data_IF_243551334113
#
_entry.id   IF_243551334113
#
_cell.length_a   1.000
_cell.length_b   1.000
_cell.length_c   1.000
_cell.angle_alpha   90.00
_cell.angle_beta   90.00
_cell.angle_gamma   90.00
#
_symmetry.space_group_name_H-M   'P 1'
#
loop_
_entity.id
_entity.type
_entity.pdbx_description
1 polymer ?
#
# COMPACT_ATOMS: atom_id res chain seq x y z
N UNK A 1 -2.82 -21.17 14.98
CA UNK A 1 -2.73 -21.05 13.52
C UNK A 1 -1.45 -20.26 13.41
N UNK A 2 -0.71 -20.61 12.38
CA UNK A 2 0.63 -19.80 12.08
C UNK A 2 0.30 -19.29 10.79
N UNK A 3 0.43 -17.67 10.98
CA UNK A 3 0.71 -16.58 9.48
C UNK A 3 1.52 -16.81 8.64
N UNK A 4 1.06 -17.07 7.65
CA UNK A 4 2.07 -17.60 6.22
C UNK A 4 2.44 -16.29 5.79
N UNK A 5 3.39 -16.08 4.99
CA UNK A 5 3.62 -14.91 3.98
C UNK A 5 2.74 -14.36 3.25
N UNK A 6 1.71 -15.19 3.67
CA UNK A 6 0.48 -14.59 2.25
C UNK A 6 1.11 -15.58 1.21
N UNK A 7 1.10 -14.98 0.07
CA UNK A 7 0.87 -15.19 -1.23
C UNK A 7 2.42 -16.22 -1.26
N UNK A 8 3.55 -15.56 -0.84
CA UNK A 8 5.20 -16.28 -1.00
C UNK A 8 5.54 -15.77 -0.48
N UNK A 9 6.72 -16.90 0.35
CA UNK A 9 8.30 -16.15 0.86
C UNK A 9 8.96 -15.43 -0.18
N UNK A 10 9.55 -14.39 0.74
CA UNK A 10 10.58 -13.84 0.17
C UNK A 10 12.02 -14.00 0.30
N UNK A 11 12.92 -14.57 -0.86
CA UNK A 11 14.09 -14.34 -0.30
C UNK A 11 14.73 -12.94 -0.99
N UNK A 12 16.04 -12.44 -0.31
CA UNK A 12 16.70 -11.08 -0.42
C UNK A 12 17.75 -11.49 -0.30
N UNK A 13 18.67 -10.52 -1.35
CA UNK A 13 20.41 -10.85 -1.31
C UNK A 13 20.93 -9.71 -0.17
N UNK A 14 22.06 -9.48 -0.08
CA UNK A 14 22.81 -9.08 1.12
C UNK A 14 22.65 -7.46 1.45
N UNK A 15 21.82 -7.10 0.41
CA UNK A 15 21.60 -5.23 0.53
C UNK A 15 20.32 -5.34 1.43
N UNK A 16 19.69 -6.38 1.59
CA UNK A 16 18.42 -6.27 1.85
C UNK A 16 18.64 -7.20 3.19
N UNK A 17 18.19 -6.21 4.46
CA UNK A 17 17.53 -7.49 6.07
C UNK A 17 16.55 -8.52 6.08
N UNK A 18 17.48 -9.10 6.83
CA UNK A 18 16.88 -10.12 7.05
C UNK A 18 16.04 -10.03 8.65
N UNK A 19 15.23 -10.02 8.90
CA UNK A 19 14.61 -9.13 10.60
C UNK A 19 14.97 -10.32 10.96
N UNK A 20 15.23 -10.36 12.53
CA UNK A 20 15.69 -10.84 13.71
C UNK A 20 14.39 -11.61 14.05
N UNK A 21 12.96 -11.07 13.95
CA UNK A 21 11.62 -11.12 14.22
C UNK A 21 11.20 -11.61 13.00
N UNK A 22 10.22 -13.09 12.89
CA UNK A 22 9.44 -13.51 11.47
C UNK A 22 8.32 -12.67 11.38
N UNK A 23 7.32 -11.57 12.43
CA UNK A 23 6.95 -11.28 11.88
C UNK A 23 6.96 -9.68 10.85
N UNK A 24 8.40 -9.34 10.99
CA UNK A 24 9.14 -8.00 10.02
C UNK A 24 8.89 -8.68 8.53
N UNK A 25 8.73 -9.71 8.14
CA UNK A 25 8.59 -9.83 6.48
C UNK A 25 7.99 -9.14 5.64
N UNK A 26 8.15 -8.69 4.45
CA UNK A 26 7.72 -7.92 3.39
C UNK A 26 6.03 -7.37 3.60
N UNK A 27 6.22 -6.47 4.90
CA UNK A 27 5.49 -5.25 4.96
C UNK A 27 5.85 -3.91 4.47
N UNK A 28 4.98 -3.42 4.03
CA UNK A 28 5.10 -2.00 3.17
C UNK A 28 6.11 -1.20 4.09
N UNK A 29 6.20 -1.36 5.48
CA UNK A 29 6.86 -0.55 5.88
C UNK A 29 8.47 -0.80 6.13
N UNK A 30 8.79 -2.21 5.64
CA UNK A 30 10.11 -2.66 5.62
C UNK A 30 11.06 -2.69 4.61
N UNK A 31 10.64 -2.13 3.54
CA UNK A 31 11.11 -1.98 2.20
C UNK A 31 12.09 -3.26 1.79
N UNK A 32 11.11 -4.38 1.70
CA UNK A 32 11.36 -5.71 0.92
C UNK A 32 12.35 -6.74 2.24
N UNK A 33 11.91 -6.49 3.08
CA UNK A 33 12.44 -7.09 4.14
C UNK A 33 11.96 -9.05 4.11
N UNK A 34 13.29 -9.81 4.11
CA UNK A 34 13.12 -11.45 3.29
C UNK A 34 12.51 -11.88 4.86
N UNK A 35 11.60 -13.12 4.12
CA UNK A 35 11.49 -14.20 5.00
C UNK A 35 12.59 -15.02 5.77
N UNK A 36 12.75 -14.89 7.37
CA UNK A 36 13.80 -15.32 7.95
C UNK A 36 13.16 -16.84 8.44
N UNK A 37 11.94 -17.02 8.20
CA UNK A 37 11.31 -18.27 8.54
C UNK A 37 10.69 -19.56 7.69
N UNK A 38 11.65 -19.89 6.89
CA UNK A 38 11.66 -20.71 5.59
C UNK A 38 11.68 -22.22 6.34
N UNK A 39 11.14 -22.97 5.77
CA UNK A 39 11.16 -24.68 5.75
C UNK A 39 11.03 -25.58 4.59
N UNK A 40 11.96 -26.38 4.30
CA UNK A 40 11.96 -26.89 3.17
C UNK A 40 11.77 -27.90 2.85
N UNK A 41 10.38 -28.27 1.89
CA UNK A 41 9.45 -29.40 2.32
C UNK A 41 10.03 -30.72 1.77
N UNK A 42 11.05 -30.93 1.25
CA UNK A 42 11.98 -32.08 0.72
C UNK A 42 12.15 -32.80 1.70
N UNK A 43 13.46 -32.16 2.82
CA UNK A 43 13.76 -32.66 4.24
C UNK A 43 13.21 -32.27 5.68
N UNK A 44 12.33 -30.84 5.94
CA UNK A 44 11.21 -30.58 6.44
C UNK A 44 12.34 -29.75 7.46
N UNK A 45 13.33 -29.11 7.07
CA UNK A 45 14.80 -28.55 7.89
C UNK A 45 14.34 -26.77 7.31
N UNK A 46 14.58 -26.19 8.91
CA UNK A 46 14.42 -24.59 8.45
C UNK A 46 15.75 -24.40 7.31
N UNK A 47 15.39 -23.62 6.53
CA UNK A 47 16.35 -22.91 5.64
C UNK A 47 16.98 -21.68 6.45
N UNK A 48 18.48 -22.10 6.77
CA UNK A 48 19.55 -21.40 7.11
C UNK A 48 20.14 -20.09 5.75
N UNK A 49 20.76 -18.97 7.16
CA UNK A 49 21.22 -17.94 5.63
C UNK A 49 22.47 -17.15 6.14
N UNK A 50 22.96 -17.32 5.41
CA UNK A 50 24.49 -16.41 5.77
C UNK A 50 24.27 -15.09 5.88
N UNK A 51 25.67 -14.37 6.24
CA UNK A 51 25.86 -12.67 6.47
C UNK A 51 25.76 -12.71 4.97
N UNK A 52 25.30 -11.18 4.83
CA UNK A 52 25.75 -10.35 3.55
C UNK A 52 26.67 -10.55 3.19
N UNK A 53 27.05 -10.64 1.68
CA UNK A 53 28.37 -11.45 1.26
C UNK A 53 28.78 -12.60 0.86
N UNK A 54 27.89 -13.29 1.32
CA UNK A 54 28.39 -14.78 1.30
C UNK A 54 28.04 -15.83 0.30
N UNK A 55 28.88 -16.61 -0.69
CA UNK A 55 28.34 -17.29 -1.62
C UNK A 55 29.35 -18.42 -1.73
N UNK A 56 29.19 -20.01 -2.48
CA UNK A 56 29.99 -20.59 -2.96
C UNK A 56 31.63 -20.46 -3.35
N UNK A 57 32.78 -21.28 -2.97
CA UNK A 57 33.23 -20.64 -3.91
C UNK A 57 33.31 -22.23 -5.01
N UNK A 58 33.35 -22.33 -6.23
CA UNK A 58 34.07 -22.86 -7.21
C UNK A 58 32.65 -23.86 -7.63
N UNK A 59 31.38 -22.81 -7.76
CA UNK A 59 30.08 -23.85 -8.04
C UNK A 59 29.55 -24.74 -6.77
N UNK A 60 28.62 -25.07 -6.92
CA UNK A 60 27.49 -25.99 -6.23
C UNK A 60 27.87 -27.74 -6.03
N UNK A 61 28.29 -27.81 -4.86
CA UNK A 61 28.38 -29.21 -4.65
C UNK A 61 27.74 -30.17 -3.98
N UNK A 62 27.04 -30.92 -3.94
CA UNK A 62 25.83 -31.58 -3.25
C UNK A 62 26.28 -31.91 -2.23
N UNK A 63 27.28 -32.55 -2.22
CA UNK A 63 28.17 -33.36 -1.00
C UNK A 63 28.62 -32.66 0.17
N UNK A 64 28.85 -31.03 0.24
CA UNK A 64 28.88 -30.46 1.19
C UNK A 64 27.91 -29.91 2.12
N UNK A 65 26.63 -30.29 1.30
CA UNK A 65 25.38 -29.72 2.11
C UNK A 65 25.38 -29.69 3.97
N UNK A 66 25.11 -31.39 3.85
CA UNK A 66 25.11 -31.71 5.42
C UNK A 66 26.22 -31.03 6.29
N UNK A 67 27.43 -31.15 5.75
CA UNK A 67 28.36 -30.64 6.43
C UNK A 67 28.45 -29.07 7.03
N UNK A 68 27.85 -28.04 5.90
CA UNK A 68 27.33 -27.20 5.47
C UNK A 68 26.15 -26.52 6.51
N UNK A 69 25.70 -27.40 6.54
CA UNK A 69 23.84 -26.94 7.44
C UNK A 69 24.26 -27.67 9.08
N UNK A 70 25.50 -28.72 8.74
CA UNK A 70 25.21 -28.98 10.25
C UNK A 70 26.43 -27.81 11.27
N UNK A 71 26.90 -27.42 10.45
CA UNK A 71 27.83 -26.22 10.78
C UNK A 71 27.89 -24.61 11.54
N UNK A 72 27.50 -24.27 12.74
CA UNK A 72 26.85 -22.91 13.26
C UNK A 72 27.59 -21.84 12.20
N UNK A 73 29.10 -21.51 12.55
CA UNK A 73 29.38 -20.64 12.01
C UNK A 73 30.02 -20.79 10.57
N UNK A 74 29.25 -20.53 9.21
CA UNK A 74 29.45 -20.42 8.38
C UNK A 74 31.05 -19.72 7.45
N UNK A 75 31.44 -18.71 8.25
CA UNK A 75 33.11 -17.95 7.71
C UNK A 75 33.44 -19.41 7.95
N UNK A 76 33.66 -20.31 8.83
CA UNK A 76 34.93 -21.13 8.93
C UNK A 76 35.19 -22.25 7.92
N UNK A 77 33.93 -22.32 6.45
CA UNK A 77 33.80 -23.03 5.73
C UNK A 77 34.92 -22.45 4.48
N UNK A 78 35.83 -23.42 4.34
CA UNK A 78 36.76 -22.81 3.16
C UNK A 78 36.04 -22.91 1.78
N UNK A 79 35.04 -23.64 1.55
CA UNK A 79 34.35 -22.91 -0.16
C UNK A 79 32.96 -22.22 0.22
N UNK A 80 33.17 -21.12 1.34
CA UNK A 80 32.79 -20.39 1.17
C UNK A 80 32.83 -18.76 1.11
N UNK A 81 32.63 -17.68 0.80
CA UNK A 81 33.57 -16.83 0.94
C UNK A 81 32.31 -15.59 0.89
N UNK A 82 32.66 -14.80 1.86
CA UNK A 82 32.08 -13.20 1.74
C UNK A 82 32.49 -11.74 1.38
N UNK A 83 32.56 -12.28 0.13
CA UNK A 83 33.39 -10.68 -0.66
C UNK A 83 32.59 -10.41 -1.70
N UNK A 84 31.05 -11.03 -2.02
CA UNK A 84 29.98 -10.13 -2.77
C UNK A 84 29.14 -9.29 -1.84
N UNK A 85 28.90 -8.12 -1.39
CA UNK A 85 28.42 -7.76 -0.76
C UNK A 85 26.67 -7.89 -1.11
N UNK A 86 26.06 -7.74 -2.09
CA UNK A 86 25.00 -7.96 -2.93
C UNK A 86 24.15 -9.22 -2.59
N UNK A 87 25.17 -10.12 -2.68
CA UNK A 87 24.42 -11.49 -2.40
C UNK A 87 24.19 -12.20 -0.73
N UNK A 88 23.62 -13.36 -1.10
CA UNK A 88 23.18 -14.03 0.51
C UNK A 88 23.33 -15.30 -0.05
N UNK A 89 24.18 -16.53 0.52
CA UNK A 89 23.46 -17.67 0.69
C UNK A 89 22.48 -18.37 2.24
N UNK A 90 21.25 -18.99 0.93
CA UNK A 90 20.48 -19.92 2.08
C UNK A 90 21.04 -21.48 1.88
N UNK A 91 20.51 -21.67 2.76
CA UNK A 91 20.25 -23.61 2.78
C UNK A 91 19.49 -24.02 3.82
N UNK A 92 18.93 -25.42 3.06
CA UNK A 92 18.67 -26.62 3.84
C UNK A 92 19.90 -27.61 3.83
N UNK A 93 18.82 -28.95 4.03
CA UNK A 93 19.97 -30.21 3.78
C UNK A 93 19.96 -30.49 2.48
N UNK A 94 19.04 -30.26 1.24
CA UNK A 94 18.64 -30.50 -0.09
C UNK A 94 19.33 -29.86 -0.58
N UNK A 95 19.04 -28.51 -0.73
CA UNK A 95 20.04 -27.40 -1.39
C UNK A 95 20.28 -26.37 -0.80
N UNK A 96 21.09 -25.08 -1.96
CA UNK A 96 21.50 -24.14 -1.29
C UNK A 96 21.07 -23.33 -2.35
N UNK A 97 20.85 -22.01 -2.26
CA UNK A 97 20.84 -20.80 -3.00
C UNK A 97 21.03 -19.36 -3.03
N UNK A 98 21.86 -18.88 -3.84
CA UNK A 98 22.79 -17.46 -3.48
C UNK A 98 21.83 -16.43 -4.42
N UNK A 99 20.86 -15.52 -3.33
CA UNK A 99 20.16 -14.53 -3.57
C UNK A 99 20.87 -13.34 -3.67
N UNK A 100 20.76 -13.04 -4.82
CA UNK A 100 21.66 -10.94 -5.08
C UNK A 100 20.60 -10.21 -5.00
N UNK A 101 19.45 -10.62 -5.31
CA UNK A 101 18.40 -9.64 -5.69
C UNK A 101 17.10 -9.63 -4.34
N UNK A 102 15.72 -9.77 -4.26
CA UNK A 102 14.70 -9.52 -4.07
C UNK A 102 14.12 -10.76 -4.94
N UNK A 103 13.77 -12.02 -4.36
CA UNK A 103 13.03 -13.29 -5.66
C UNK A 103 11.94 -13.93 -4.77
N UNK A 104 10.74 -13.67 -5.03
CA UNK A 104 10.01 -14.75 -4.35
C UNK A 104 9.82 -15.96 -4.47
N UNK A 105 9.52 -16.38 -3.43
CA UNK A 105 9.66 -18.37 -3.51
C UNK A 105 8.09 -18.72 -4.49
N UNK A 106 8.23 -18.97 -5.61
CA UNK A 106 6.79 -19.34 -6.23
C UNK A 106 7.31 -20.42 -6.64
N UNK A 107 6.45 -21.59 -6.39
CA UNK A 107 6.40 -22.80 -6.52
C UNK A 107 5.43 -23.40 -7.90
N UNK A 108 5.20 -22.38 -9.08
CA UNK A 108 4.15 -22.52 -10.00
C UNK A 108 4.90 -23.55 -11.13
N UNK A 109 6.11 -23.30 -11.26
CA UNK A 109 6.91 -24.21 -12.32
C UNK A 109 6.46 -23.77 -13.42
N UNK A 110 6.33 -22.63 -13.65
CA UNK A 110 6.15 -22.35 -15.26
C UNK A 110 7.43 -21.22 -15.83
N UNK A 111 8.48 -21.15 -15.30
CA UNK A 111 9.88 -20.98 -15.60
C UNK A 111 11.08 -22.25 -15.88
N UNK A 112 11.11 -22.24 -16.96
CA UNK A 112 11.59 -23.30 -17.53
C UNK A 112 13.43 -23.23 -16.94
N UNK A 113 13.48 -22.32 -16.47
CA UNK A 113 15.07 -22.03 -16.13
C UNK A 113 15.10 -21.77 -14.55
N UNK A 114 14.20 -21.86 -13.83
CA UNK A 114 14.43 -21.49 -12.32
C UNK A 114 14.19 -23.11 -11.72
N UNK A 115 14.83 -23.59 -10.79
CA UNK A 115 15.02 -24.55 -10.01
C UNK A 115 14.15 -24.22 -9.24
N UNK A 116 12.63 -25.68 -8.93
CA UNK A 116 11.73 -25.71 -8.39
C UNK A 116 12.71 -25.33 -6.66
N UNK A 117 12.37 -24.10 -6.46
CA UNK A 117 12.69 -24.28 -5.14
C UNK A 117 11.84 -24.52 -3.55
N UNK A 118 12.04 -26.19 -2.98
CA UNK A 118 11.47 -26.64 -2.00
C UNK A 118 11.10 -25.85 -0.81
N UNK A 119 11.51 -24.40 -1.05
CA UNK A 119 11.42 -23.98 0.46
C UNK A 119 9.92 -23.39 0.42
N UNK A 120 9.09 -23.29 1.69
CA UNK A 120 7.91 -22.72 2.42
C UNK A 120 7.74 -21.75 3.45
N UNK A 121 7.25 -20.72 3.54
CA UNK A 121 7.52 -19.98 4.66
C UNK A 121 6.93 -21.48 5.74
N UNK A 122 7.41 -21.52 6.41
CA UNK A 122 6.94 -21.91 7.92
C UNK A 122 5.84 -21.46 9.30
N UNK A 123 5.66 -19.92 8.37
CA UNK A 123 4.49 -19.21 9.18
C UNK A 123 5.11 -18.51 10.00
N UNK A 124 4.57 -17.88 11.13
CA UNK A 124 5.09 -16.78 12.12
C UNK A 124 4.37 -16.64 12.97
N UNK A 125 4.97 -16.70 14.30
CA UNK A 125 4.56 -17.39 15.45
C UNK A 125 3.55 -15.64 16.13
N UNK A 126 2.52 -16.45 16.11
CA UNK A 126 2.30 -15.02 17.47
C UNK A 126 2.34 -14.35 18.60
N UNK A 127 2.74 -13.87 19.37
CA UNK A 127 3.70 -13.50 20.31
C UNK A 127 2.50 -13.95 21.64
N UNK A 128 3.13 -14.38 22.28
CA UNK A 128 2.54 -14.40 23.23
C UNK A 128 2.14 -13.13 24.62
N UNK A 129 1.06 -12.98 25.24
CA UNK A 129 0.70 -11.87 26.40
C UNK A 129 0.82 -12.88 27.65
N UNK A 130 1.40 -12.02 28.81
CA UNK A 130 1.60 -10.68 28.47
C UNK A 130 3.39 -10.61 27.68
N UNK A 131 3.53 -9.67 27.20
CA UNK A 131 4.91 -8.94 26.66
C UNK A 131 4.79 -7.83 27.05
N UNK A 132 6.27 -7.65 26.65
CA UNK A 132 7.34 -6.50 27.23
C UNK A 132 8.05 -5.69 25.11
N UNK A 133 7.50 -4.62 24.88
CA UNK A 133 8.09 -4.02 23.95
C UNK A 133 9.07 -2.93 24.63
N UNK A 134 10.37 -3.00 24.25
CA UNK A 134 11.01 -1.99 25.08
C UNK A 134 10.28 -1.76 26.62
N UNK A 135 9.82 -0.37 26.69
CA UNK A 135 9.39 0.10 27.72
C UNK A 135 7.64 0.04 27.94
N UNK A 136 6.47 -0.69 26.74
CA UNK A 136 5.40 -1.21 26.56
C UNK A 136 4.99 -2.19 27.12
N UNK A 137 4.37 -2.05 27.95
CA UNK A 137 3.84 -3.44 28.56
C UNK A 137 2.85 -3.83 28.29
N UNK A 138 2.65 -4.90 27.65
CA UNK A 138 1.12 -5.69 26.90
C UNK A 138 0.66 -6.80 27.41
N UNK A 139 -0.62 -6.97 27.36
CA UNK A 139 -1.28 -7.76 28.85
C UNK A 139 -2.77 -7.83 28.07
N UNK A 140 -3.39 -8.80 27.84
CA UNK A 140 -5.01 -9.05 27.46
C UNK A 140 -5.84 -8.34 28.18
N UNK A 141 -5.64 -8.13 29.35
CA UNK A 141 -6.41 -7.39 30.56
C UNK A 141 -6.15 -6.28 30.91
N UNK A 142 -4.79 -5.97 30.59
CA UNK A 142 -4.20 -4.34 31.73
C UNK A 142 -3.60 -3.33 30.74
N UNK A 143 -4.21 -3.60 29.50
CA UNK A 143 -3.13 -2.59 28.78
C UNK A 143 -4.36 -1.31 28.48
N UNK A 144 -3.43 -0.08 28.93
CA UNK A 144 -4.36 1.32 28.52
C UNK A 144 -4.07 1.43 27.46
N UNK A 145 -4.72 1.06 26.58
CA UNK A 145 -4.12 1.60 24.74
C UNK A 145 -4.14 2.97 24.78
N UNK A 146 -4.58 3.52 25.40
CA UNK A 146 -4.50 5.33 25.11
C UNK A 146 -3.11 5.48 25.82
N UNK A 147 -2.94 5.51 26.88
CA UNK A 147 -1.08 5.53 27.48
C UNK A 147 -0.42 5.25 26.35
N UNK A 148 -0.48 3.67 25.67
CA UNK A 148 0.29 2.87 24.60
C UNK A 148 0.30 3.80 23.95
N UNK A 149 -0.39 4.28 23.16
CA UNK A 149 -0.71 4.93 21.27
C UNK A 149 -0.01 6.14 21.68
N UNK A 150 -0.38 7.39 23.44
CA UNK A 150 0.34 8.31 23.59
C UNK A 150 1.78 8.35 23.85
N UNK A 151 2.47 7.34 24.22
CA UNK A 151 3.73 7.04 24.61
C UNK A 151 4.51 6.75 23.29
N UNK A 152 3.84 6.41 22.17
CA UNK A 152 4.24 5.53 21.00
C UNK A 152 4.59 7.28 20.30
N UNK A 153 3.05 7.90 19.90
CA UNK A 153 3.40 9.13 19.73
C UNK A 153 4.42 9.91 20.27
N UNK A 154 4.53 10.03 21.72
CA UNK A 154 5.77 10.74 22.43
C UNK A 154 7.00 10.48 22.19
N UNK A 155 7.35 9.27 21.08
CA UNK A 155 8.81 8.96 20.90
C UNK A 155 9.21 7.60 21.14
N UNK A 156 8.38 6.90 22.40
CA UNK A 156 8.72 5.72 23.09
C UNK A 156 8.77 4.63 22.20
N UNK A 157 10.19 3.93 21.44
CA UNK A 157 9.70 3.08 20.05
C UNK A 157 9.64 1.62 20.65
N UNK A 158 8.77 1.15 20.22
CA UNK A 158 8.25 0.02 20.69
C UNK A 158 9.36 -1.43 20.21
N UNK A 159 9.88 -1.05 19.42
CA UNK A 159 11.11 -1.64 19.21
C UNK A 159 11.86 -0.94 18.35
N UNK A 160 13.44 -0.90 18.59
CA UNK A 160 14.38 -0.31 17.56
C UNK A 160 14.45 -0.74 15.99
N UNK A 161 13.85 -0.37 15.23
CA UNK A 161 14.44 -0.61 13.73
C UNK A 161 15.80 0.25 13.40
N UNK A 162 16.25 -0.53 12.18
CA UNK A 162 17.33 -0.29 11.95
C UNK A 162 17.72 1.05 10.95
N UNK A 163 16.87 1.75 11.03
CA UNK A 163 16.38 3.08 9.81
C UNK A 163 16.48 4.14 10.33
N UNK A 164 17.16 5.19 9.24
CA UNK A 164 16.89 6.78 9.76
C UNK A 164 15.74 7.18 9.47
N UNK A 165 14.78 6.95 8.61
CA UNK A 165 13.38 7.50 8.55
C UNK A 165 12.54 6.44 9.50
N UNK A 166 12.74 6.15 10.77
CA UNK A 166 12.09 5.54 11.93
C UNK A 166 11.54 6.95 12.47
N UNK A 167 9.96 6.50 12.81
CA UNK A 167 8.94 7.43 13.67
C UNK A 167 7.81 6.77 13.84
N UNK A 168 6.91 7.70 14.93
CA UNK A 168 5.79 6.96 15.75
C UNK A 168 5.03 6.55 14.74
N UNK A 169 4.69 7.10 13.40
CA UNK A 169 3.72 6.31 12.00
C UNK A 169 4.62 4.79 11.87
N UNK A 170 5.34 4.43 11.96
CA UNK A 170 5.87 3.19 11.77
C UNK A 170 5.83 2.54 12.52
N UNK A 171 6.46 3.03 14.03
CA UNK A 171 6.13 2.22 15.19
C UNK A 171 4.51 1.61 15.30
N UNK A 172 3.66 2.25 15.12
CA UNK A 172 2.12 1.85 15.21
C UNK A 172 1.95 1.19 14.75
N UNK A 173 2.54 1.26 12.82
CA UNK A 173 1.96 0.00 12.19
C UNK A 173 2.64 -1.05 12.01
N UNK A 174 3.65 -0.75 12.90
CA UNK A 174 4.40 -2.35 12.87
C UNK A 174 3.96 -2.76 14.39
N UNK A 175 3.55 -2.31 15.12
CA UNK A 175 3.16 -2.64 16.51
C UNK A 175 1.51 -3.46 16.40
N UNK A 176 0.44 -2.67 15.59
CA UNK A 176 -0.94 -3.47 14.71
C UNK A 176 -0.42 -5.26 14.07
N UNK A 177 1.17 -4.69 13.08
CA UNK A 177 1.03 -6.05 12.83
C UNK A 177 1.87 -7.28 13.22
N UNK A 178 2.62 -6.59 14.48
CA UNK A 178 3.14 -7.62 15.64
C UNK A 178 2.19 -8.09 16.26
N UNK A 179 1.01 -7.57 16.63
CA UNK A 179 0.26 -8.11 17.65
C UNK A 179 -1.43 -8.64 16.46
N UNK A 180 -1.06 -8.70 15.03
CA UNK A 180 -2.17 -8.72 14.66
C UNK A 180 -2.99 -10.07 14.54
N UNK A 181 -2.20 -11.60 15.39
CA UNK A 181 -3.49 -12.43 15.42
C UNK A 181 -4.28 -12.66 16.73
N UNK A 182 -4.26 -11.13 17.60
CA UNK A 182 -4.88 -11.38 18.75
C UNK A 182 -6.30 -10.42 18.40
N UNK A 183 -6.65 -10.59 19.98
CA UNK A 183 -8.32 -10.29 20.22
C UNK A 183 -7.82 -8.76 20.66
N UNK A 184 -6.94 -8.82 21.05
CA UNK A 184 -6.31 -7.24 21.58
C UNK A 184 -6.09 -6.12 20.53
N UNK A 185 -6.00 -6.37 19.15
CA UNK A 185 -5.24 -5.77 17.99
C UNK A 185 -6.51 -4.48 17.73
N UNK A 186 -7.60 -4.53 17.73
CA UNK A 186 -8.47 -3.93 17.70
C UNK A 186 -8.55 -2.89 18.95
N UNK A 187 -8.41 -3.06 19.79
CA UNK A 187 -8.20 -2.35 20.74
C UNK A 187 -7.05 -1.16 21.05
N UNK A 188 -6.31 -1.17 20.18
CA UNK A 188 -4.71 -0.64 19.66
C UNK A 188 -5.24 0.18 18.25
N UNK A 189 -6.45 -0.35 17.45
CA UNK A 189 -6.94 0.38 16.34
C UNK A 189 -7.41 1.61 17.07
N UNK A 190 -8.71 1.10 17.51
CA UNK A 190 -9.57 1.46 18.66
C UNK A 190 -9.09 2.96 18.71
N UNK A 191 -7.99 3.05 19.65
CA UNK A 191 -6.95 3.95 20.70
C UNK A 191 -5.92 5.01 19.53
N UNK A 192 -5.70 4.22 18.32
CA UNK A 192 -5.17 4.84 17.53
C UNK A 192 -5.97 5.87 16.36
N UNK A 193 -7.37 5.60 16.27
CA UNK A 193 -8.40 6.37 15.69
C UNK A 193 -8.96 7.37 16.23
N UNK A 194 -9.00 7.29 17.90
CA UNK A 194 -9.64 8.36 18.63
C UNK A 194 -8.67 9.36 18.58
N UNK A 195 -7.11 9.76 18.48
CA UNK A 195 -6.34 10.44 18.18
C UNK A 195 -6.32 11.53 17.03
N UNK A 196 -7.33 10.88 15.96
CA UNK A 196 -7.54 12.23 14.88
C UNK A 196 -8.47 13.42 15.41
N UNK A 197 -8.69 13.59 16.31
CA UNK A 197 -9.69 14.63 16.60
C UNK A 197 -8.39 15.44 17.90
N UNK A 198 -7.34 15.73 17.63
CA UNK A 198 -6.47 16.17 19.04
C UNK A 198 -5.63 17.48 18.66
N UNK A 199 -5.91 17.84 17.33
CA UNK A 199 -6.33 19.42 17.21
C UNK A 199 -3.91 19.60 17.09
N UNK A 200 -3.34 18.45 17.43
CA UNK A 200 -1.80 18.29 16.62
C UNK A 200 -1.75 18.15 15.74
N UNK A 201 -1.40 18.70 14.90
CA UNK A 201 -0.96 18.66 13.14
C UNK A 201 -0.19 17.22 13.03
N UNK A 202 0.57 17.27 13.72
CA UNK A 202 1.45 16.00 14.36
C UNK A 202 1.36 14.67 14.14
N UNK A 203 0.52 14.87 15.30
CA UNK A 203 -0.61 13.84 16.14
C UNK A 203 -1.22 12.97 15.13
N UNK A 204 -2.08 14.25 14.31
CA UNK A 204 -2.99 13.57 13.47
C UNK A 204 -2.41 13.64 12.17
N UNK A 205 -0.93 13.62 11.15
CA UNK A 205 -1.15 13.18 10.28
C UNK A 205 0.03 11.96 10.67
N UNK A 206 0.32 11.15 11.91
CA UNK A 206 1.06 9.87 12.62
C UNK A 206 -0.48 9.23 12.46
N UNK A 207 -1.37 9.62 12.75
CA UNK A 207 -2.53 8.93 13.14
C UNK A 207 -3.48 8.44 11.38
N UNK A 208 -2.97 9.43 10.89
CA UNK A 208 -3.76 9.04 9.29
C UNK A 208 -2.64 8.43 8.30
N UNK A 209 -1.49 8.45 8.49
CA UNK A 209 -0.59 7.55 8.11
C UNK A 209 -0.95 5.81 8.66
N UNK A 210 -0.94 5.90 9.75
CA UNK A 210 -1.72 4.48 10.15
C UNK A 210 -2.60 3.95 9.57
N UNK A 211 -4.25 5.29 9.94
CA UNK A 211 -5.26 4.71 8.97
C UNK A 211 -4.99 3.97 7.41
N UNK A 212 -4.01 4.72 6.89
CA UNK A 212 -3.95 4.62 5.40
C UNK A 212 -3.37 3.35 5.41
N UNK A 213 -2.34 2.77 5.80
CA UNK A 213 -1.93 1.27 5.89
C UNK A 213 -2.58 0.77 5.74
N UNK A 214 -4.09 0.58 6.78
CA UNK A 214 -4.84 -0.32 7.28
C UNK A 214 -6.20 0.13 6.57
N UNK A 215 -6.40 0.56 5.63
CA UNK A 215 -7.51 1.54 4.93
C UNK A 215 -8.79 0.33 4.52
N UNK A 216 -7.93 -0.74 4.16
CA UNK A 216 -8.88 -1.89 4.28
C UNK A 216 -9.80 -2.84 5.47
N UNK A 217 -8.90 -2.34 6.49
CA UNK A 217 -9.76 -2.88 7.65
C UNK A 217 -11.30 -2.08 7.95
N UNK A 218 -12.23 -2.31 7.92
CA UNK A 218 -13.66 -2.37 8.29
C UNK A 218 -13.47 -1.24 9.41
N UNK A 219 -13.29 -1.62 10.41
CA UNK A 219 -13.27 -1.25 12.07
C UNK A 219 -12.51 0.51 11.84
N UNK A 220 -11.71 0.45 10.93
CA UNK A 220 -10.67 1.62 11.01
C UNK A 220 -11.37 2.53 9.72
N UNK A 221 -11.97 2.01 8.54
CA UNK A 221 -12.77 2.80 7.32
C UNK A 221 -13.72 3.23 7.96
N UNK A 222 -14.92 2.33 8.77
CA UNK A 222 -15.50 2.96 9.33
C UNK A 222 -15.83 4.14 10.68
N UNK A 223 -14.70 4.47 11.11
CA UNK A 223 -14.27 5.49 11.98
C UNK A 223 -13.90 6.66 10.89
N UNK A 224 -12.81 6.39 10.22
CA UNK A 224 -12.74 7.65 8.73
C UNK A 224 -13.60 7.84 8.50
N UNK A 225 -14.84 7.15 7.62
CA UNK A 225 -16.24 7.95 7.24
C UNK A 225 -16.64 8.61 8.20
N UNK A 226 -17.07 7.81 9.37
CA UNK A 226 -17.80 8.62 10.74
C UNK A 226 -17.22 10.33 11.04
N UNK A 227 -15.48 9.74 10.95
CA UNK A 227 -14.93 11.81 10.82
C UNK A 227 -14.98 12.23 9.72
N UNK A 228 -15.13 11.77 8.77
CA UNK A 228 -15.14 12.28 7.02
C UNK A 228 -16.74 13.58 6.81
N UNK A 229 -17.63 12.46 7.28
CA UNK A 229 -19.18 13.04 7.10
C UNK A 229 -19.30 13.98 8.51
N UNK A 230 -18.85 13.80 9.20
CA UNK A 230 -18.67 14.88 10.09
C UNK A 230 -18.11 16.39 9.59
N UNK A 231 -17.21 16.40 9.03
CA UNK A 231 -16.44 17.38 8.72
C UNK A 231 -15.65 16.97 7.07
N UNK A 232 -16.24 17.32 6.13
CA UNK A 232 -15.74 16.99 5.06
C UNK A 232 -14.68 18.03 4.50
N UNK A 233 -14.61 19.39 4.99
CA UNK A 233 -13.52 20.33 4.73
C UNK A 233 -12.24 19.59 4.92
N UNK A 234 -12.37 18.84 6.00
CA UNK A 234 -11.17 18.79 7.15
C UNK A 234 -10.36 17.32 5.92
N UNK A 235 -11.78 16.49 5.25
CA UNK A 235 -10.75 15.67 4.21
C UNK A 235 -9.84 15.64 3.58
N UNK A 236 -9.27 17.37 2.86
CA UNK A 236 -8.39 16.85 2.28
C UNK A 236 -7.56 18.73 2.84
N UNK A 237 -7.18 17.97 4.13
CA UNK A 237 -6.11 19.02 5.16
C UNK A 237 -5.11 17.88 4.78
N UNK A 238 -4.18 18.25 4.44
CA UNK A 238 -2.78 17.38 4.55
C UNK A 238 -1.95 17.78 6.01
N UNK A 239 -1.50 16.42 6.67
CA UNK A 239 -0.90 16.80 8.17
C UNK A 239 0.31 16.66 8.47
N UNK A 240 1.47 17.23 8.85
CA UNK A 240 2.28 16.75 8.82
C UNK A 240 2.81 15.61 9.50
N UNK A 241 3.52 14.89 9.12
CA UNK A 241 4.59 13.52 10.28
C UNK A 241 5.82 14.04 10.59
N UNK A 242 6.40 14.02 11.46
CA UNK A 242 7.56 13.73 11.71
C UNK A 242 9.35 13.57 11.36
N UNK A 243 8.54 12.18 10.94
CA UNK A 243 9.36 11.25 10.13
C UNK A 243 9.23 11.39 8.56
N UNK A 244 8.49 12.13 7.55
CA UNK A 244 8.16 12.43 6.32
C UNK A 244 7.97 13.75 5.97
N UNK A 245 9.53 14.52 5.53
CA UNK A 245 9.26 15.94 5.19
C UNK A 245 8.79 16.34 4.20
N UNK A 246 8.12 15.42 3.13
CA UNK A 246 7.32 15.92 2.04
C UNK A 246 5.63 14.87 1.72
N UNK A 247 5.75 14.40 2.31
CA UNK A 247 4.52 13.26 2.26
C UNK A 247 3.60 14.09 3.55
N UNK A 248 2.40 14.52 3.25
CA UNK A 248 1.49 14.91 4.15
C UNK A 248 -0.16 14.36 3.69
N UNK A 249 -0.52 13.32 4.84
CA UNK A 249 -1.20 12.44 4.86
C UNK A 249 -2.88 12.95 5.18
N UNK A 250 -3.22 12.71 4.42
CA UNK A 250 -5.36 13.22 4.72
C UNK A 250 -5.88 12.09 4.69
N UNK A 251 -7.32 12.73 5.28
CA UNK A 251 -8.29 11.77 5.28
C UNK A 251 -8.52 11.10 3.63
N UNK A 252 -8.33 11.90 2.62
CA UNK A 252 -8.50 11.67 1.15
C UNK A 252 -7.50 10.78 1.05
N UNK A 253 -6.43 10.39 1.57
CA UNK A 253 -5.28 9.76 1.36
C UNK A 253 -5.95 8.23 1.60
N UNK A 254 -6.40 8.45 3.03
CA UNK A 254 -7.05 6.58 3.31
C UNK A 254 -8.55 6.48 2.45
N UNK A 255 -9.28 7.47 2.33
CA UNK A 255 -10.25 7.03 1.49
C UNK A 255 -10.16 6.61 0.00
N UNK A 256 -9.14 7.21 -0.51
CA UNK A 256 -8.77 6.99 -2.03
C UNK A 256 -8.20 4.90 -1.93
N UNK A 257 -7.07 4.72 -1.23
CA UNK A 257 -6.63 3.65 -0.48
C UNK A 257 -7.77 2.33 -0.33
N UNK A 258 -8.73 2.69 0.43
CA UNK A 258 -9.69 1.85 0.99
C UNK A 258 -10.36 1.51 -0.51
N UNK A 259 -10.84 2.45 -1.46
CA UNK A 259 -11.74 2.39 -2.59
C UNK A 259 -10.91 1.22 -3.78
N UNK A 260 -9.51 1.43 -3.47
CA UNK A 260 -8.87 0.55 -3.89
C UNK A 260 -8.87 -0.95 -3.70
N UNK A 261 -8.93 -0.84 -2.26
CA UNK A 261 -8.71 -2.72 -1.88
C UNK A 261 -10.54 -3.31 -1.33
N UNK A 262 -11.02 -2.59 -1.44
CA UNK A 262 -12.76 -2.71 -1.14
C UNK A 262 -13.77 -3.67 -1.56
N UNK A 263 -14.60 -4.42 -1.93
CA UNK A 263 -15.76 -4.35 -2.56
C UNK A 263 -16.81 -4.96 -2.07
N UNK A 264 -16.84 -4.34 -0.65
CA UNK A 264 -18.09 -4.48 0.69
C UNK A 264 -18.85 -3.82 0.61
N UNK A 265 -19.72 -3.75 1.70
CA UNK A 265 -20.80 -2.69 1.62
C UNK A 265 -20.07 -1.63 2.19
N UNK A 266 -19.55 -1.76 2.36
CA UNK A 266 -18.74 0.31 3.19
C UNK A 266 -18.66 0.64 1.85
N UNK A 267 -18.45 0.58 0.99
CA UNK A 267 -17.95 0.86 -0.04
C UNK A 267 -19.16 1.73 -0.79
N UNK A 268 -20.56 1.90 -1.40
CA UNK A 268 -21.74 2.59 -0.77
C UNK A 268 -20.87 3.56 -0.61
N UNK A 269 -21.07 4.12 0.96
CA UNK A 269 -20.87 5.02 1.76
C UNK A 269 -19.54 6.01 1.52
N UNK A 270 -18.63 4.99 1.23
CA UNK A 270 -17.31 5.48 0.71
C UNK A 270 -17.22 6.52 -0.61
N UNK A 271 -17.96 5.77 -1.40
CA UNK A 271 -18.56 6.59 -2.27
C UNK A 271 -18.78 7.61 -2.64
N UNK A 272 -19.68 7.73 -1.86
CA UNK A 272 -20.52 8.69 -1.32
C UNK A 272 -19.83 9.99 -0.63
N UNK A 273 -19.27 10.25 0.35
CA UNK A 273 -18.79 10.80 0.84
C UNK A 273 -17.22 11.55 -0.31
N UNK A 274 -16.34 10.61 -0.68
CA UNK A 274 -15.34 10.79 -1.73
C UNK A 274 -15.93 11.92 -3.33
N UNK A 275 -17.53 11.44 -3.63
CA UNK A 275 -18.16 12.51 -3.87
C UNK A 275 -18.36 13.28 -3.81
N UNK A 276 -18.93 13.77 -2.63
CA UNK A 276 -19.15 15.34 -1.57
C UNK A 276 -17.62 15.60 -1.60
N UNK A 277 -16.77 14.72 -1.32
CA UNK A 277 -15.53 15.39 -1.50
C UNK A 277 -14.69 16.14 -2.93
N UNK A 278 -15.02 15.36 -3.73
CA UNK A 278 -14.64 16.19 -4.83
C UNK A 278 -15.81 17.22 -5.31
N UNK A 279 -16.59 17.55 -4.77
CA UNK A 279 -17.52 19.01 -4.95
C UNK A 279 -17.25 19.88 -4.41
N UNK A 280 -15.99 19.85 -3.34
CA UNK A 280 -15.59 20.67 -3.02
C UNK A 280 -14.46 22.05 -3.57
N UNK A 281 -15.01 22.99 -3.38
CA UNK A 281 -13.61 24.07 -3.80
C UNK A 281 -12.70 23.55 -3.30
N UNK A 282 -11.86 23.97 -4.52
CA UNK A 282 -10.21 23.44 -4.48
C UNK A 282 -9.53 24.86 -3.71
N UNK A 283 -8.62 23.95 -2.96
CA UNK A 283 -7.81 25.04 -1.89
C UNK A 283 -6.45 24.67 -2.86
N UNK A 284 -5.49 25.30 -2.27
CA UNK A 284 -4.01 25.01 -2.62
C UNK A 284 -3.37 23.78 -2.59
N UNK A 285 -3.15 23.30 -3.93
CA UNK A 285 -2.65 21.63 -4.40
C UNK A 285 -3.31 21.08 -4.58
N UNK A 286 -4.99 21.02 -5.09
CA UNK A 286 -5.98 20.40 -5.84
C UNK A 286 -5.73 18.93 -5.72
N UNK A 287 -6.14 18.52 -4.59
CA UNK A 287 -5.68 17.14 -4.23
C UNK A 287 -6.65 16.44 -4.98
N UNK A 288 -8.07 16.15 -5.22
CA UNK A 288 -8.96 15.97 -6.57
C UNK A 288 -8.05 15.61 -7.68
N UNK A 289 -7.85 16.86 -7.93
CA UNK A 289 -7.25 16.92 -9.69
C UNK A 289 -5.93 16.15 -9.71
N UNK A 290 -4.91 16.20 -8.32
CA UNK A 290 -3.61 15.03 -8.95
C UNK A 290 -4.51 13.69 -8.63
N UNK A 291 -5.71 13.33 -8.30
CA UNK A 291 -6.15 12.30 -7.70
C UNK A 291 -6.63 11.50 -9.03
N UNK A 292 -7.43 12.36 -9.59
CA UNK A 292 -8.18 12.16 -11.04
C UNK A 292 -6.98 11.80 -12.24
N UNK A 293 -5.75 12.51 -11.89
CA UNK A 293 -4.67 12.83 -13.00
C UNK A 293 -4.34 11.05 -12.91
N UNK A 294 -4.05 10.63 -11.30
CA UNK A 294 -3.67 9.23 -11.60
C UNK A 294 -4.28 7.94 -11.51
N UNK A 295 -5.64 8.41 -11.29
CA UNK A 295 -6.07 7.24 -11.34
C UNK A 295 -6.71 6.42 -12.98
N UNK A 296 -6.35 7.87 -13.92
CA UNK A 296 -6.92 6.89 -15.22
C UNK A 296 -6.36 6.09 -15.28
N UNK A 297 -5.17 5.08 -14.55
CA UNK A 297 -4.40 4.16 -14.90
C UNK A 297 -5.07 2.84 -14.02
N UNK A 298 -5.90 3.08 -13.04
CA UNK A 298 -5.78 1.93 -11.99
C UNK A 298 -6.69 1.11 -11.20
N UNK A 299 -7.62 0.91 -12.82
CA UNK A 299 -8.91 0.26 -12.70
C UNK A 299 -10.13 0.46 -11.19
N UNK A 300 -9.61 1.29 -10.96
CA UNK A 300 -10.62 1.91 -9.20
C UNK A 300 -12.27 1.94 -9.57
N UNK A 301 -12.24 2.62 -10.49
CA UNK A 301 -14.21 2.79 -10.77
C UNK A 301 -14.35 2.22 -11.83
N UNK A 302 -16.38 2.11 -10.92
CA UNK A 302 -17.24 1.06 -11.88
C UNK A 302 -17.68 1.79 -12.68
N UNK A 303 -18.80 1.63 -13.16
CA UNK A 303 -19.38 1.73 -14.57
C UNK A 303 -20.21 3.13 -14.11
N UNK A 304 -20.96 3.21 -12.43
CA UNK A 304 -21.59 3.93 -12.30
C UNK A 304 -20.98 4.82 -11.65
N UNK A 305 -19.81 4.94 -11.28
CA UNK A 305 -18.38 6.36 -10.79
C UNK A 305 -18.22 7.05 -12.17
N UNK A 306 -18.56 6.61 -13.34
CA UNK A 306 -17.96 7.63 -14.47
C UNK A 306 -19.31 8.09 -15.13
N UNK A 307 -20.47 7.61 -15.03
CA UNK A 307 -21.80 8.04 -15.04
C UNK A 307 -21.77 9.03 -13.95
N UNK A 308 -21.94 9.04 -12.81
CA UNK A 308 -21.95 10.31 -11.82
C UNK A 308 -21.06 11.36 -12.55
N UNK A 309 -19.66 11.13 -12.51
CA UNK A 309 -18.72 12.28 -12.92
C UNK A 309 -19.15 12.94 -14.32
N UNK A 310 -19.55 12.23 -15.29
CA UNK A 310 -19.85 12.84 -16.47
C UNK A 310 -21.27 13.99 -16.48
N UNK A 311 -22.43 13.28 -15.49
CA UNK A 311 -23.24 14.39 -15.23
C UNK A 311 -23.08 15.22 -14.30
N UNK A 312 -22.08 15.04 -13.41
CA UNK A 312 -21.68 16.02 -12.48
C UNK A 312 -20.39 17.23 -12.83
N UNK A 313 -19.30 16.60 -14.02
CA UNK A 313 -18.78 17.30 -14.83
C UNK A 313 -18.40 19.03 -14.42
N UNK A 314 -19.65 19.31 -14.76
CA UNK A 314 -19.95 20.94 -14.61
C UNK A 314 -19.27 21.13 -13.31
N UNK A 315 -20.00 21.04 -11.95
CA UNK A 315 -20.24 21.05 -10.57
C UNK A 315 -18.64 20.58 -10.18
N UNK A 316 -17.85 19.53 -10.83
CA UNK A 316 -16.53 19.34 -10.29
C UNK A 316 -15.64 20.14 -11.08
N UNK A 317 -15.81 20.87 -12.57
CA UNK A 317 -15.08 21.70 -12.86
C UNK A 317 -14.88 23.32 -12.21
N UNK A 318 -16.48 23.49 -11.87
CA UNK A 318 -16.58 24.60 -10.80
C UNK A 318 -15.82 24.56 -9.23
N UNK A 319 -15.91 23.40 -8.96
CA UNK A 319 -14.81 23.40 -7.60
C UNK A 319 -13.73 23.34 -7.74
N UNK A 320 -12.76 22.91 -8.77
CA UNK A 320 -11.59 22.87 -9.18
C UNK A 320 -11.76 23.22 -11.23
N UNK A 321 -11.33 24.55 -11.06
CA UNK A 321 -10.87 24.80 -12.52
C UNK A 321 -10.04 23.91 -13.25
N UNK A 322 -10.34 23.29 -14.49
CA UNK A 322 -9.39 22.38 -15.52
C UNK A 322 -9.70 20.81 -14.82
N UNK A 323 -10.35 20.76 -13.66
CA UNK A 323 -10.66 19.18 -13.16
C UNK A 323 -11.54 18.40 -14.25
N UNK A 324 -11.88 19.04 -15.32
CA UNK A 324 -12.81 19.00 -16.74
C UNK A 324 -11.82 18.18 -17.47
N UNK A 325 -10.73 17.96 -17.79
CA UNK A 325 -9.75 17.84 -18.68
C UNK A 325 -9.42 16.43 -18.23
N UNK A 326 -9.10 16.04 -16.81
CA UNK A 326 -8.46 15.19 -16.18
C UNK A 326 -10.25 14.11 -16.31
N UNK A 327 -11.29 14.71 -16.32
CA UNK A 327 -12.80 13.55 -16.17
C UNK A 327 -12.69 13.22 -17.81
N UNK A 328 -12.65 14.15 -18.46
CA UNK A 328 -13.25 13.81 -19.72
C UNK A 328 -11.61 12.62 -20.41
N UNK A 329 -10.47 13.15 -19.87
CA UNK A 329 -9.43 11.56 -20.22
C UNK A 329 -9.73 10.52 -20.00
N UNK A 330 -10.44 10.31 -18.12
CA UNK A 330 -10.57 9.00 -17.67
C UNK A 330 -11.55 8.31 -18.33
N UNK A 331 -12.61 9.46 -18.75
CA UNK A 331 -13.54 8.64 -19.53
C UNK A 331 -13.69 8.05 -20.96
N UNK A 332 -12.66 8.93 -21.63
CA UNK A 332 -11.95 8.42 -22.91
C UNK A 332 -11.02 7.26 -22.43
N UNK A 333 -10.38 7.18 -21.60
CA UNK A 333 -9.71 5.28 -21.31
C UNK A 333 -10.81 4.35 -20.60
N UNK A 334 -11.53 4.57 -19.97
CA UNK A 334 -12.87 3.54 -19.83
C UNK A 334 -13.47 3.48 -21.04
N UNK A 335 -13.85 4.42 -22.16
CA UNK A 335 -14.26 4.03 -23.46
C UNK A 335 -13.36 3.36 -24.18
N UNK A 336 -12.11 3.17 -24.32
CA UNK A 336 -11.13 2.48 -24.82
C UNK A 336 -10.73 0.96 -24.26
N UNK A 337 -11.02 0.72 -22.99
CA UNK A 337 -11.21 -0.60 -21.99
C UNK A 337 -12.90 -1.20 -22.61
N UNK A 338 -13.78 -0.32 -22.47
CA UNK A 338 -15.40 -1.26 -23.03
C UNK A 338 -15.87 0.78 -23.73
N UNK A 339 -15.98 0.33 -25.33
CA UNK A 339 -16.94 1.01 -26.36
C UNK A 339 -18.14 0.94 -26.00
N UNK A 340 -19.12 0.43 -25.27
CA UNK A 340 -20.34 0.82 -24.44
C UNK A 340 -19.94 1.91 -23.85
N UNK A 341 -19.02 2.39 -22.88
CA UNK A 341 -19.08 3.91 -22.19
C UNK A 341 -18.59 4.60 -23.14
N UNK A 342 -18.59 5.12 -24.43
CA UNK A 342 -18.20 6.34 -25.71
C UNK A 342 -19.49 7.13 -25.12
N UNK A 343 -20.90 6.77 -24.55
CA UNK A 343 -21.97 8.01 -24.61
C UNK A 343 -21.37 8.74 -23.43
N UNK A 344 -20.80 8.60 -22.09
CA UNK A 344 -20.53 8.95 -20.76
C UNK A 344 -19.64 9.91 -21.23
N UNK A 345 -18.69 10.11 -22.53
CA UNK A 345 -17.79 10.98 -22.95
C UNK A 345 -18.60 11.88 -23.83
N UNK A 346 -19.36 11.52 -24.49
CA UNK A 346 -20.80 12.63 -25.18
C UNK A 346 -21.62 13.12 -24.33
N UNK A 347 -21.89 12.95 -23.25
CA UNK A 347 -22.89 13.41 -22.16
C UNK A 347 -21.67 14.28 -21.13
N UNK A 348 -20.65 14.34 -20.94
CA UNK A 348 -19.76 14.72 -19.99
C UNK A 348 -19.25 16.35 -20.77
N UNK A 349 -19.50 16.02 -22.26
CA UNK A 349 -18.92 17.06 -23.19
C UNK A 349 -19.66 17.77 -23.38
N UNK A 350 -21.24 17.46 -23.89
CA UNK A 350 -22.44 18.18 -24.32
C UNK A 350 -22.56 19.02 -22.68
N UNK A 351 -22.52 18.37 -21.71
CA UNK A 351 -22.85 18.93 -20.39
C UNK A 351 -21.85 20.48 -20.47
N UNK A 352 -20.05 19.39 -20.54
CA UNK A 352 -19.18 21.23 -20.69
C UNK A 352 -19.92 22.02 -21.54
N UNK A 353 -20.30 22.17 -23.08
CA UNK A 353 -20.12 22.79 -24.16
C UNK A 353 -21.28 23.71 -23.51
N UNK A 354 -23.04 22.68 -23.66
CA UNK A 354 -23.86 23.40 -22.78
C UNK A 354 -23.83 24.88 -21.40
N UNK A 355 -22.66 24.37 -20.53
CA UNK A 355 -22.84 24.99 -19.34
C UNK A 355 -21.91 26.54 -19.83
N UNK A 356 -21.01 26.52 -20.90
CA UNK A 356 -20.69 28.05 -21.50
C UNK A 356 -19.14 27.95 -20.37
N UNK A 357 -19.16 27.17 -19.52
CA UNK A 357 -17.82 27.35 -18.66
C UNK A 357 -16.23 26.72 -19.73
N UNK A 358 -16.43 26.10 -20.32
CA UNK A 358 -14.92 25.72 -20.83
C UNK A 358 -14.94 26.45 -22.57
N UNK A 359 -14.20 27.35 -23.15
CA UNK A 359 -14.22 28.11 -24.43
C UNK A 359 -14.53 27.09 -25.43
N UNK A 360 -15.40 27.27 -26.28
CA UNK A 360 -15.67 26.60 -27.88
C UNK A 360 -13.91 26.19 -28.13
N UNK A 361 -12.91 26.84 -28.39
CA UNK A 361 -11.77 26.57 -29.27
C UNK A 361 -11.30 26.11 -27.97
N UNK A 362 -11.28 25.97 -26.73
CA UNK A 362 -10.21 25.00 -25.98
C UNK A 362 -10.59 23.48 -25.86
N UNK A 363 -12.39 23.20 -25.89
CA UNK A 363 -12.93 22.21 -26.01
C UNK A 363 -12.66 21.31 -27.14
N UNK A 364 -12.44 22.43 -28.03
CA UNK A 364 -11.99 21.87 -29.74
C UNK A 364 -10.75 21.33 -29.81
N UNK A 365 -9.70 22.17 -29.24
CA UNK A 365 -8.24 21.57 -28.94
C UNK A 365 -8.10 20.50 -28.17
N UNK A 366 -8.89 20.28 -27.57
CA UNK A 366 -9.00 18.82 -26.53
C UNK A 366 -9.46 17.52 -27.56
N UNK A 367 -10.65 18.06 -28.35
CA UNK A 367 -11.13 17.23 -29.04
C UNK A 367 -10.60 16.53 -30.28
N UNK A 368 -9.45 17.95 -30.99
CA UNK A 368 -8.45 17.49 -31.53
C UNK A 368 -7.41 16.65 -31.39
N UNK A 369 -7.12 16.54 -30.19
CA UNK A 369 -6.10 15.52 -29.75
C UNK A 369 -6.41 14.33 -29.51
N UNK A 370 -7.86 14.51 -28.87
CA UNK A 370 -8.31 12.73 -28.12
C UNK A 370 -9.14 11.88 -29.34
N UNK A 371 -9.31 12.64 -30.12
CA UNK A 371 -10.85 12.36 -30.78
C UNK A 371 -10.16 11.72 -32.39
N UNK A 372 -10.23 10.47 -32.85
CA UNK A 372 -10.50 10.47 -34.00
C UNK A 372 -11.90 10.54 -34.60
N UNK A 373 -12.31 11.22 -36.10
CA UNK A 373 -13.60 11.31 -36.56
C UNK A 373 -14.81 9.85 -36.61
N UNK A 374 -13.82 8.85 -36.68
CA UNK A 374 -14.60 7.55 -36.41
C UNK A 374 -15.22 7.42 -35.29
N UNK A 375 -14.71 7.87 -33.58
CA UNK A 375 -15.26 7.54 -32.55
C UNK A 375 -16.70 8.19 -32.59
N UNK A 376 -17.90 7.52 -32.40
CA UNK A 376 -19.19 7.66 -31.86
C UNK A 376 -19.87 9.06 -31.23
N UNK A 377 -18.47 9.29 -30.24
CA UNK A 377 -19.09 10.42 -29.01
C UNK A 377 -18.57 11.90 -29.81
N UNK A 378 -17.54 11.72 -30.83
CA UNK A 378 -16.94 13.15 -31.62
C UNK A 378 -18.36 13.97 -32.11
N UNK A 379 -19.00 12.56 -33.16
CA UNK A 379 -20.54 13.62 -33.68
C UNK A 379 -21.24 14.32 -32.57
N UNK A 380 -21.73 13.77 -31.75
CA UNK A 380 -22.90 14.60 -30.61
C UNK A 380 -21.99 16.04 -30.14
N UNK A 381 -20.52 15.80 -29.63
CA UNK A 381 -20.03 17.19 -29.30
C UNK A 381 -19.35 18.21 -30.58
N UNK A 382 -19.26 17.88 -31.65
CA UNK A 382 -18.90 18.93 -33.29
C UNK A 382 -20.55 19.58 -33.30
N UNK A 383 -22.07 18.58 -33.03
CA UNK A 383 -23.07 19.38 -33.51
C UNK A 383 -23.24 20.27 -31.91
N UNK A 384 -23.15 20.00 -30.97
CA UNK A 384 -23.19 20.59 -30.12
C UNK A 384 -22.38 22.00 -30.06
N UNK A 385 -21.33 21.98 -30.63
CA UNK A 385 -20.30 23.16 -30.66
C UNK A 385 -20.42 23.93 -31.60
N UNK A 386 -21.70 23.75 -32.28
CA UNK A 386 -21.86 24.37 -33.73
C UNK A 386 -23.27 25.63 -33.56
N UNK A 387 -24.33 24.80 -32.08
CA UNK A 387 -25.06 25.70 -32.18
C UNK A 387 -24.61 26.66 -30.96
#
# INVERSE_FOLDING_TARGET
>A
MHRSCGEAALLVGGKRRLPADPVEYNREFTNGAGCNNLRCGACGATVRSGAPGMRLVGGRQPKDLPAMYATTDWTTLRYLKADHPAWRLYACKCICWEEGSEHLVINDGDSPGDPRMPWVCDGHAMPELPLTLGELAISELGTDWADVVQRVLGGTCPRRLERADEGPSRWLVWLRYYLDGLSITANLSRAVVKRIDEGDDQVVGTVLTYLRAFAADPGILEAALTHAESNLEAVLVGHKVPELTYYRPSLWDVMILAMRRRTDELRGRLVDVVREVMLLPAKDGDPVKDTLADWAYTGVYREDDFQWMAEHIVALDTAGPGRWVHIMELLLHAQREDDELGYLVAIGGVTLIQSGRVPPTEFRTWMARHGDSQNAWTWPLEAALSE
#
